data_IF_042043758858
#
_entry.id   IF_042043758858
#
_cell.length_a   1.000
_cell.length_b   1.000
_cell.length_c   1.000
_cell.angle_alpha   90.00
_cell.angle_beta   90.00
_cell.angle_gamma   90.00
#
_symmetry.space_group_name_H-M   'P 1'
#
loop_
_entity.id
_entity.type
_entity.pdbx_description
1 polymer ?
#
# COMPACT_ATOMS: atom_id res chain seq x y z
N UNK A 1 -24.30 -5.57 -14.87
CA UNK A 1 -23.06 -5.70 -15.96
C UNK A 1 -22.58 -4.12 -14.99
N UNK A 2 -21.36 -3.88 -14.25
CA UNK A 2 -20.47 -4.32 -14.31
C UNK A 2 -19.52 -4.12 -12.47
N UNK A 3 -20.27 -5.49 -11.94
CA UNK A 3 -19.42 -5.38 -10.81
C UNK A 3 -17.93 -5.94 -10.63
N UNK A 4 -16.99 -4.83 -10.57
CA UNK A 4 -15.30 -4.78 -11.04
C UNK A 4 -15.01 -5.49 -9.48
N UNK A 5 -15.30 -6.62 -9.65
CA UNK A 5 -14.12 -7.53 -8.68
C UNK A 5 -13.29 -8.30 -9.50
N UNK A 6 -12.38 -7.27 -10.01
CA UNK A 6 -11.46 -7.56 -10.64
C UNK A 6 -10.07 -7.21 -9.26
N UNK A 7 -10.35 -8.16 -8.36
CA UNK A 7 -8.58 -8.74 -8.51
C UNK A 7 -8.16 -9.29 -7.15
N UNK A 8 -8.20 -10.53 -7.56
CA UNK A 8 -7.27 -11.63 -6.71
C UNK A 8 -6.52 -11.46 -7.36
N UNK A 9 -5.37 -10.86 -7.24
CA UNK A 9 -3.64 -11.31 -6.65
C UNK A 9 -3.48 -11.97 -5.59
N UNK A 10 -3.63 -13.27 -5.82
CA UNK A 10 -2.82 -14.40 -5.41
C UNK A 10 -1.33 -13.93 -5.66
N UNK A 11 -0.57 -13.01 -4.12
CA UNK A 11 0.55 -13.04 -5.05
C UNK A 11 1.04 -12.67 -3.19
N UNK A 12 1.94 -13.72 -3.05
CA UNK A 12 2.83 -13.36 -1.85
C UNK A 12 3.65 -12.31 -1.98
N UNK A 13 4.09 -11.55 -2.79
CA UNK A 13 4.61 -10.40 -3.29
C UNK A 13 3.72 -9.22 -2.84
N UNK A 14 4.45 -7.86 -3.29
CA UNK A 14 3.89 -6.78 -2.73
C UNK A 14 2.69 -6.40 -3.74
N UNK A 15 1.51 -5.93 -3.99
CA UNK A 15 1.04 -5.78 -5.11
C UNK A 15 0.98 -4.31 -5.87
N UNK A 16 1.06 -4.88 -6.69
CA UNK A 16 2.14 -3.59 -8.03
C UNK A 16 1.18 -2.20 -7.56
N UNK A 17 -0.19 -2.31 -7.49
CA UNK A 17 -0.89 -0.65 -6.95
C UNK A 17 -0.44 -0.22 -5.99
N UNK A 18 0.18 -1.05 -4.61
CA UNK A 18 0.75 -0.53 -3.52
C UNK A 18 2.01 0.25 -4.01
N UNK A 19 3.10 -0.66 -4.76
CA UNK A 19 4.57 -0.43 -4.79
C UNK A 19 4.34 0.50 -5.87
N UNK A 20 3.44 0.54 -6.71
CA UNK A 20 3.32 1.91 -7.41
C UNK A 20 3.20 2.93 -6.68
N UNK A 21 2.07 2.81 -5.68
CA UNK A 21 1.45 4.16 -5.03
C UNK A 21 2.96 4.62 -4.10
N UNK A 22 3.72 3.94 -3.27
CA UNK A 22 4.93 4.17 -2.74
C UNK A 22 5.82 4.60 -3.88
N UNK A 23 6.37 4.36 -5.05
CA UNK A 23 6.78 5.23 -5.73
C UNK A 23 6.81 6.29 -6.50
N UNK A 24 5.03 6.71 -5.93
CA UNK A 24 4.49 7.98 -6.57
C UNK A 24 5.03 8.74 -5.19
N UNK A 25 5.42 8.39 -3.91
CA UNK A 25 5.80 9.36 -3.05
C UNK A 25 6.77 9.85 -2.43
N UNK A 26 7.77 10.42 -2.63
CA UNK A 26 9.11 10.81 -2.31
C UNK A 26 9.06 10.33 -0.83
N UNK A 27 9.78 9.22 -0.31
CA UNK A 27 10.03 8.77 0.81
C UNK A 27 9.23 7.59 0.80
N UNK A 28 8.47 7.36 0.21
CA UNK A 28 7.82 6.17 0.32
C UNK A 28 7.79 4.47 0.37
N UNK A 29 9.05 4.34 -0.26
CA UNK A 29 9.41 2.77 -0.29
C UNK A 29 10.73 3.66 1.14
N UNK A 30 11.17 4.11 1.04
CA UNK A 30 11.98 4.50 2.56
C UNK A 30 11.49 4.09 3.73
N UNK A 31 10.08 5.17 3.83
CA UNK A 31 8.99 4.43 4.81
C UNK A 31 9.00 3.58 5.23
N UNK A 32 8.19 2.30 3.82
CA UNK A 32 8.42 1.26 3.87
C UNK A 32 8.91 0.24 4.57
N UNK A 33 10.55 0.68 3.94
CA UNK A 33 11.35 0.11 4.48
C UNK A 33 11.92 -0.11 5.56
N UNK A 34 11.66 1.40 6.38
CA UNK A 34 12.04 1.77 7.90
C UNK A 34 10.51 0.70 9.00
N UNK A 35 9.96 0.28 8.11
CA UNK A 35 8.85 -0.50 8.84
C UNK A 35 9.25 -1.82 9.98
N UNK A 36 8.79 -2.33 10.07
CA UNK A 36 8.82 -3.56 10.67
C UNK A 36 8.12 -4.55 10.07
N UNK A 37 8.65 -5.85 10.24
CA UNK A 37 8.01 -6.62 9.11
C UNK A 37 6.28 -7.30 9.25
N UNK A 38 6.06 -7.03 10.73
CA UNK A 38 4.77 -7.20 10.96
C UNK A 38 3.84 -5.68 10.43
N UNK A 39 4.60 -4.35 10.75
CA UNK A 39 3.57 -3.68 9.92
C UNK A 39 3.65 -3.25 8.87
N UNK A 40 4.53 -4.08 7.83
CA UNK A 40 4.43 -4.22 6.13
C UNK A 40 3.86 -5.27 6.02
N UNK A 41 3.27 -6.19 6.70
CA UNK A 41 2.25 -7.03 6.35
C UNK A 41 1.10 -6.97 6.59
N UNK A 42 1.12 -5.71 7.33
CA UNK A 42 -0.56 -5.67 7.83
C UNK A 42 -0.75 -4.30 6.65
N UNK A 43 0.44 -3.33 6.22
CA UNK A 43 0.05 -2.84 5.52
C UNK A 43 -0.36 -3.54 3.97
N UNK A 44 -0.02 -4.47 3.44
CA UNK A 44 0.29 -5.85 2.31
C UNK A 44 -0.67 -6.36 2.52
N UNK A 45 -1.39 -6.53 3.72
CA UNK A 45 -2.90 -7.33 3.74
C UNK A 45 -4.22 -5.84 3.65
N UNK A 46 -3.75 -4.99 4.03
CA UNK A 46 -4.50 -3.77 3.65
C UNK A 46 -4.74 -3.51 2.29
N UNK A 47 -3.50 -3.74 1.49
CA UNK A 47 -3.73 -3.23 0.37
C UNK A 47 -4.28 -4.02 -0.57
N UNK A 48 -4.02 -5.54 -0.52
CA UNK A 48 -4.38 -6.47 -0.70
C UNK A 48 -6.29 -6.37 -0.90
N UNK A 49 -6.90 -5.91 0.21
CA UNK A 49 -8.27 -5.56 0.45
C UNK A 49 -8.45 -4.45 0.22
N UNK A 50 -7.98 -3.71 -0.50
CA UNK A 50 -8.41 -2.38 -0.91
C UNK A 50 -8.99 -2.39 -2.57
N UNK A 51 -10.38 -2.43 -2.41
CA UNK A 51 -11.12 -2.29 -3.26
C UNK A 51 -11.20 -0.89 -4.62
N UNK A 52 -10.59 -0.04 -4.08
CA UNK A 52 -10.12 1.01 -4.90
C UNK A 52 -9.00 1.83 -4.93
N UNK A 53 -8.53 2.57 -5.83
CA UNK A 53 -7.46 3.24 -5.91
C UNK A 53 -7.09 4.34 -4.72
N UNK A 54 -8.38 4.88 -4.68
CA UNK A 54 -8.35 5.71 -3.20
C UNK A 54 -8.14 4.89 -2.01
N UNK A 55 -8.66 4.04 -1.74
CA UNK A 55 -8.26 3.19 -0.64
C UNK A 55 -6.90 2.89 -0.89
N UNK A 56 -6.27 2.80 -1.89
CA UNK A 56 -5.06 1.63 -2.07
C UNK A 56 -3.79 3.52 -1.34
N UNK A 57 -4.35 4.30 -1.77
CA UNK A 57 -3.66 5.81 -1.99
C UNK A 57 -3.90 6.39 -0.35
N UNK A 58 -4.83 5.80 0.27
CA UNK A 58 -5.20 6.35 1.93
C UNK A 58 -4.31 5.29 2.26
N UNK A 59 -3.82 4.61 2.24
CA UNK A 59 -3.03 3.20 3.20
C UNK A 59 -2.18 3.34 2.65
N UNK A 60 -1.14 3.92 1.67
CA UNK A 60 0.06 4.42 1.30
C UNK A 60 0.00 5.49 2.41
N UNK A 61 -1.00 6.51 1.94
CA UNK A 61 -0.79 7.95 2.49
C UNK A 61 -0.54 7.97 4.19
N UNK A 62 -1.55 6.53 5.06
CA UNK A 62 -1.65 6.70 6.55
C UNK A 62 -0.25 5.72 6.85
N UNK A 63 0.54 5.16 6.17
CA UNK A 63 1.75 4.60 6.29
C UNK A 63 3.16 5.68 6.36
N UNK A 64 2.69 6.65 4.92
CA UNK A 64 3.88 7.48 5.29
C UNK A 64 3.58 8.86 6.22
N UNK A 65 2.32 9.00 6.94
CA UNK A 65 1.91 10.27 7.92
C UNK A 65 2.67 9.51 9.21
N UNK A 66 2.36 7.74 9.11
CA UNK A 66 3.36 7.36 11.06
C UNK A 66 4.39 7.24 10.69
N UNK A 67 4.90 7.81 9.70
CA UNK A 67 7.00 7.32 9.33
C UNK A 67 7.54 8.56 9.43
N UNK A 68 6.65 9.86 10.00
CA UNK A 68 7.56 10.64 10.32
C UNK A 68 7.64 11.18 8.98
N UNK A 69 8.19 11.15 7.68
CA UNK A 69 8.30 11.75 6.32
C UNK A 69 7.21 13.15 6.42
N UNK A 70 8.02 14.11 7.19
CA UNK A 70 7.35 15.47 6.70
C UNK A 70 7.92 16.08 5.68
N UNK A 71 7.34 15.69 3.83
CA UNK A 71 7.72 16.74 3.29
C UNK A 71 6.83 18.08 3.70
#
# INVERSE_FOLDING_TARGET
>A
MICTDQNKLQNDGIPVGFGMALAMHPGGMEAFAALSEQKKEEYLNRARNAKSKKEMQQIVQSLLQGSSYTG
#
